data_IF_244749724446
#
_entry.id   IF_244749724446
#
_cell.length_a   1.000
_cell.length_b   1.000
_cell.length_c   1.000
_cell.angle_alpha   90.00
_cell.angle_beta   90.00
_cell.angle_gamma   90.00
#
_symmetry.space_group_name_H-M   'P 1'
#
loop_
_entity.id
_entity.type
_entity.pdbx_description
1 polymer ?
#
# COMPACT_ATOMS: atom_id res chain seq x y z
N UNK A 1 2.14 14.23 -3.30
CA UNK A 1 1.05 13.18 -3.91
C UNK A 1 0.02 12.45 -3.50
N UNK A 2 -1.03 11.91 -4.01
CA UNK A 2 -2.12 11.10 -3.04
C UNK A 2 -2.32 10.12 -4.12
N UNK A 3 -2.24 8.76 -3.20
CA UNK A 3 -2.55 7.51 -3.73
C UNK A 3 -3.91 6.78 -2.91
N UNK A 4 -5.08 5.92 -3.79
CA UNK A 4 -5.92 5.68 -3.41
C UNK A 4 -4.96 3.91 -3.29
N UNK A 5 -5.40 2.82 -2.84
CA UNK A 5 -5.64 1.36 -2.01
C UNK A 5 -6.71 1.02 -2.07
N UNK A 6 -6.80 0.29 -2.58
CA UNK A 6 -7.93 -1.12 -2.51
C UNK A 6 -7.27 -2.89 -2.24
N UNK A 7 -7.92 -3.02 -1.32
CA UNK A 7 -7.33 -4.63 -0.49
C UNK A 7 -5.67 -4.33 0.32
N UNK A 8 -5.28 -5.19 0.46
CA UNK A 8 -3.81 -5.70 0.57
C UNK A 8 -3.27 -6.41 -0.29
N UNK A 9 -2.51 -5.40 -1.22
CA UNK A 9 -1.29 -6.22 -2.22
C UNK A 9 -0.18 -5.77 -1.16
N UNK A 10 -0.03 -5.84 -0.11
CA UNK A 10 1.21 -5.73 0.50
C UNK A 10 2.20 -7.04 0.45
N UNK A 11 3.08 -6.78 1.99
CA UNK A 11 4.15 -7.85 2.26
C UNK A 11 3.02 -8.86 2.33
N UNK A 12 2.13 -8.49 3.59
CA UNK A 12 0.70 -9.84 4.14
C UNK A 12 0.49 -10.59 3.01
N UNK A 13 0.47 -10.09 1.69
CA UNK A 13 -0.10 -11.07 0.75
C UNK A 13 0.79 -11.23 -0.47
N UNK A 14 2.56 -11.26 0.04
CA UNK A 14 3.41 -11.80 -0.99
C UNK A 14 4.66 -12.05 0.26
N UNK A 15 5.63 -12.92 -0.73
CA UNK A 15 6.60 -12.83 0.46
C UNK A 15 7.20 -11.74 1.54
N UNK A 16 7.59 -10.81 0.11
CA UNK A 16 8.18 -9.61 0.72
C UNK A 16 7.83 -8.09 0.25
N UNK A 17 7.95 -6.98 0.66
CA UNK A 17 7.50 -5.51 0.06
C UNK A 17 5.57 -5.78 -0.11
N UNK A 18 5.45 -6.54 -0.93
CA UNK A 18 4.27 -6.39 -1.58
C UNK A 18 3.92 -6.11 -2.97
N UNK A 19 3.17 -5.89 -3.86
CA UNK A 19 2.88 -5.07 -5.60
C UNK A 19 2.69 -3.58 -5.39
N UNK A 20 1.13 -3.83 -5.13
CA UNK A 20 0.58 -2.02 -5.23
C UNK A 20 1.15 -1.40 -4.43
N UNK A 21 1.52 -1.82 -2.86
CA UNK A 21 2.20 -1.14 -1.81
C UNK A 21 3.29 -0.60 -1.60
N UNK A 22 4.05 -2.04 -2.76
CA UNK A 22 5.86 -2.10 -2.28
C UNK A 22 6.49 -0.63 -2.82
N UNK A 23 5.62 0.24 -4.26
CA UNK A 23 6.41 1.56 -4.74
C UNK A 23 6.03 2.86 -3.56
N UNK A 24 5.22 2.45 -2.37
CA UNK A 24 4.34 3.31 -1.61
C UNK A 24 5.60 2.98 -0.29
N UNK A 25 6.53 2.04 0.03
CA UNK A 25 7.12 1.73 0.87
C UNK A 25 8.77 2.22 0.51
N UNK A 26 9.02 2.26 -0.63
CA UNK A 26 10.34 2.60 -1.65
C UNK A 26 10.32 4.00 -1.32
N UNK A 27 8.90 4.51 -1.61
CA UNK A 27 9.09 6.21 -1.80
C UNK A 27 9.16 6.62 -0.49
N UNK A 28 8.63 5.76 0.64
CA UNK A 28 9.15 6.61 2.05
C UNK A 28 10.29 6.33 2.54
N UNK A 29 10.93 5.13 1.99
CA UNK A 29 12.69 5.05 1.93
C UNK A 29 13.29 6.30 1.43
N UNK A 30 13.17 6.86 0.39
CA UNK A 30 13.27 7.96 -0.35
C UNK A 30 13.29 8.78 0.39
N UNK A 31 12.61 9.18 1.34
CA UNK A 31 11.95 10.10 1.65
C UNK A 31 10.92 11.45 1.31
N UNK A 32 10.15 10.67 0.15
CA UNK A 32 9.52 11.68 -0.24
C UNK A 32 7.73 11.17 0.17
N UNK A 33 6.80 12.50 0.26
CA UNK A 33 6.20 13.38 0.86
C UNK A 33 4.75 12.70 -0.20
N UNK A 34 4.49 11.16 0.84
CA UNK A 34 3.27 10.65 0.09
C UNK A 34 2.08 10.50 1.34
N UNK A 35 1.08 10.74 0.96
CA UNK A 35 -0.30 10.42 1.29
C UNK A 35 -1.02 9.21 0.72
N UNK A 36 -1.64 8.16 1.34
CA UNK A 36 -2.35 7.29 1.26
C UNK A 36 -3.46 6.86 2.07
N UNK A 37 -5.01 6.75 0.76
CA UNK A 37 -5.60 6.47 1.19
C UNK A 37 -6.16 4.87 1.02
N UNK A 38 -6.61 4.34 2.17
CA UNK A 38 -6.96 2.78 1.90
C UNK A 38 -8.26 2.43 2.46
N UNK A 39 -9.24 1.88 1.29
CA UNK A 39 -10.10 1.27 1.51
C UNK A 39 -10.35 0.07 2.31
N UNK A 40 -11.83 0.29 3.02
CA UNK A 40 -11.57 -0.91 4.39
C UNK A 40 -11.90 -2.05 3.68
N UNK A 41 -12.16 -2.25 2.47
CA UNK A 41 -12.22 -3.11 1.66
C UNK A 41 -13.55 -4.58 2.03
N UNK A 42 -14.44 -4.31 2.54
CA UNK A 42 -15.62 -5.16 2.69
C UNK A 42 -15.62 -6.03 1.48
N UNK A 43 -16.44 -6.95 2.15
CA UNK A 43 -16.83 -7.44 3.21
C UNK A 43 -15.52 -8.02 4.14
N UNK A 44 -14.92 -8.53 3.89
CA UNK A 44 -13.20 -9.37 3.96
C UNK A 44 -12.50 -7.93 5.21
N UNK A 45 -12.46 -7.07 4.92
CA UNK A 45 -11.60 -6.05 5.68
C UNK A 45 -9.71 -6.39 5.40
N UNK A 46 -9.49 -6.76 4.25
CA UNK A 46 -8.13 -6.85 3.84
C UNK A 46 -7.48 -5.61 4.56
#
# INVERSE_FOLDING_TARGET
MTILTHCNAGCLATGKYGTATSPVYLAKERGWNIKVYADETRPYLQ
#
